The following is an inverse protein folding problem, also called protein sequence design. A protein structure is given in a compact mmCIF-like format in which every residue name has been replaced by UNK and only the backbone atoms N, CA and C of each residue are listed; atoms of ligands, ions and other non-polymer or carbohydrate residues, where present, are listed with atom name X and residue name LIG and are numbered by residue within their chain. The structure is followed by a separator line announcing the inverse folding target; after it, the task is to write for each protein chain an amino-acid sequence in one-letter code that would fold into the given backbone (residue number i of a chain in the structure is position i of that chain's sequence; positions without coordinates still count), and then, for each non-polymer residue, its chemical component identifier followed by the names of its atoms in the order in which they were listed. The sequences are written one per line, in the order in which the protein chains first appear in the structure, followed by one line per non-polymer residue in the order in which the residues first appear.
data_IF_861597678892
#
_entry.id   IF_861597678892
#
_cell.length_a   1.000
_cell.length_b   1.000
_cell.length_c   1.000
_cell.angle_alpha   90.00
_cell.angle_beta   90.00
_cell.angle_gamma   90.00
#
_symmetry.space_group_name_H-M   'P 1'
#
loop_
_entity.id
_entity.type
_entity.pdbx_description
1 polymer ?
#
# COMPACT_ATOMS: atom_id res chain seq x y z
N UNK A 1 9.02 -8.37 -7.23
CA UNK A 1 8.91 -7.11 -6.83
C UNK A 1 10.23 -6.47 -6.51
N UNK A 2 10.21 -5.55 -7.09
CA UNK A 2 11.44 -4.20 -7.39
C UNK A 2 12.44 -4.25 -5.78
N UNK A 3 13.66 -4.06 -6.19
CA UNK A 3 14.48 -4.04 -4.36
C UNK A 3 14.71 -2.59 -4.20
N UNK A 4 14.08 -1.90 -4.43
CA UNK A 4 14.13 -0.41 -4.33
C UNK A 4 12.69 0.10 -4.43
N UNK A 5 12.22 0.37 -3.61
CA UNK A 5 10.71 0.55 -3.28
C UNK A 5 10.35 2.20 -2.98
N UNK A 6 11.17 3.03 -2.99
CA UNK A 6 10.65 4.37 -3.21
C UNK A 6 11.28 5.03 -1.64
N UNK A 7 10.83 6.04 -2.02
CA UNK A 7 10.94 6.75 -0.15
C UNK A 7 9.71 7.02 0.44
N UNK A 8 10.02 6.91 1.93
CA UNK A 8 9.01 6.76 2.68
C UNK A 8 8.32 8.94 2.78
N UNK A 9 7.15 8.70 4.04
CA UNK A 9 7.10 10.13 4.65
C UNK A 9 8.01 11.55 4.72
N UNK A 10 8.73 10.83 5.08
CA UNK A 10 10.51 11.22 5.83
C UNK A 10 11.54 11.46 5.09
N UNK A 11 11.10 11.11 3.69
CA UNK A 11 12.75 10.99 2.72
C UNK A 11 13.62 9.83 2.69
N UNK A 12 13.05 8.97 3.37
CA UNK A 12 14.18 7.39 4.11
C UNK A 12 13.84 6.63 3.13
N UNK A 13 14.94 5.89 2.32
CA UNK A 13 14.53 5.12 1.38
C UNK A 13 14.57 3.81 1.72
N UNK A 14 13.52 3.28 1.27
CA UNK A 14 12.81 1.95 1.46
C UNK A 14 12.76 0.78 0.55
N UNK A 15 13.26 -0.41 0.71
CA UNK A 15 13.89 -1.55 -0.11
C UNK A 15 13.09 -2.71 0.48
N UNK A 16 13.08 -3.55 -0.65
CA UNK A 16 12.76 -5.04 -0.24
C UNK A 16 13.39 -5.87 0.86
N UNK A 17 14.63 -5.63 0.66
CA UNK A 17 15.72 -6.42 1.74
C UNK A 17 15.28 -5.82 3.09
N UNK A 18 15.03 -4.40 3.45
CA UNK A 18 14.53 -3.86 4.38
C UNK A 18 13.48 -4.70 5.20
N UNK A 19 12.74 -6.00 4.38
CA UNK A 19 11.78 -6.72 4.85
C UNK A 19 12.10 -8.33 4.90
N UNK A 20 13.71 -8.75 5.05
CA UNK A 20 14.01 -9.64 5.03
C UNK A 20 13.25 -10.99 5.81
N UNK A 21 13.00 -12.04 5.96
CA UNK A 21 12.07 -12.56 6.78
C UNK A 21 11.08 -12.00 7.36
N UNK A 22 10.74 -11.47 6.72
CA UNK A 22 8.64 -11.10 6.98
C UNK A 22 7.81 -11.26 5.58
N UNK A 23 6.95 -11.40 5.58
CA UNK A 23 5.89 -11.41 4.67
C UNK A 23 4.99 -9.61 4.40
N UNK A 24 5.71 -8.86 3.13
CA UNK A 24 5.83 -7.63 2.88
C UNK A 24 3.99 -7.62 2.48
N UNK A 25 3.50 -6.84 3.18
CA UNK A 25 2.42 -6.55 2.37
C UNK A 25 2.01 -4.81 1.89
N UNK A 26 2.37 -4.75 0.38
CA UNK A 26 2.71 -3.28 -0.03
C UNK A 26 1.36 -3.27 -1.00
N UNK A 27 0.83 -2.43 -0.11
CA UNK A 27 -0.37 -2.28 -0.73
C UNK A 27 -0.66 -0.47 -1.35
N UNK A 28 -1.26 -0.39 -2.37
CA UNK A 28 -1.34 0.83 -3.11
C UNK A 28 -2.88 1.25 -3.11
N UNK A 29 -2.71 2.53 -2.99
CA UNK A 29 -4.24 2.97 -3.11
C UNK A 29 -3.91 4.56 -3.66
N UNK A 30 -4.98 5.12 -4.54
CA UNK A 30 -5.10 6.32 -5.21
C UNK A 30 -4.99 7.32 -4.28
N UNK A 31 -5.51 7.75 -3.37
CA UNK A 31 -4.93 8.89 -2.77
C UNK A 31 -5.33 9.08 -1.35
N UNK A 32 -4.62 10.17 -1.12
CA UNK A 32 -4.22 10.26 0.42
C UNK A 32 -6.14 11.06 1.34
N UNK A 33 -6.94 10.62 1.99
CA UNK A 33 -7.50 11.22 2.92
C UNK A 33 -9.14 11.14 1.62
N UNK A 34 -9.15 10.64 1.35
CA UNK A 34 -10.76 10.19 0.37
C UNK A 34 -11.31 8.66 0.94
N UNK A 35 -12.13 8.30 0.98
CA UNK A 35 -13.15 7.68 2.07
C UNK A 35 -12.51 6.23 2.12
N UNK A 36 -12.35 5.32 0.87
CA UNK A 36 -11.93 4.12 0.74
C UNK A 36 -10.68 4.11 0.67
N UNK A 37 -9.57 4.67 0.80
CA UNK A 37 -8.22 4.60 1.26
C UNK A 37 -8.05 5.35 2.63
N UNK A 38 -8.87 5.87 3.50
CA UNK A 38 -8.76 5.85 4.53
C UNK A 38 -9.66 5.07 5.42
N UNK A 39 -10.54 4.19 5.02
CA UNK A 39 -10.67 3.29 5.46
C UNK A 39 -9.83 1.69 4.99
N UNK A 40 -9.34 1.84 4.60
CA UNK A 40 -8.37 0.29 4.05
C UNK A 40 -7.05 1.02 5.22
N UNK A 41 -6.58 1.73 5.28
CA UNK A 41 -5.93 2.81 6.11
C UNK A 41 -6.24 2.11 7.75
N UNK A 42 -6.79 2.64 8.05
CA UNK A 42 -7.60 2.65 9.24
C UNK A 42 -7.86 0.93 9.95
N UNK A 43 -8.48 0.08 8.69
CA UNK A 43 -8.59 -0.94 8.90
C UNK A 43 -7.14 -2.17 9.31
N UNK A 44 -6.12 -1.95 8.28
CA UNK A 44 -4.79 -2.18 8.60
C UNK A 44 -4.06 -1.76 9.58
N UNK A 45 -4.55 -0.56 10.37
CA UNK A 45 -4.19 0.17 11.40
C UNK A 45 -4.56 -0.74 12.79
N UNK A 46 -5.55 -0.95 12.54
CA UNK A 46 -6.53 -1.40 13.85
C UNK A 46 -6.10 -3.35 13.76
N UNK A 47 -5.42 -3.77 13.17
CA UNK A 47 -5.35 -5.17 12.87
C UNK A 47 -3.52 -4.79 12.38
N UNK A 48 -2.99 -4.34 13.00
CA UNK A 48 -1.10 -3.89 13.19
C UNK A 48 -0.82 -4.78 14.03
N UNK A 49 -0.78 -4.88 14.71
CA UNK A 49 -0.11 -5.70 16.14
C UNK A 49 -0.61 -7.19 15.37
N UNK A 50 -1.70 -7.75 15.30
CA UNK A 50 -1.78 -9.16 14.71
C UNK A 50 -1.24 -9.47 13.64
N UNK A 51 -1.08 -8.68 12.51
CA UNK A 51 -0.14 -8.78 11.77
C UNK A 51 1.11 -8.88 11.33
N UNK A 52 1.49 -7.91 12.96
CA UNK A 52 2.97 -8.09 12.95
C UNK A 52 3.19 -9.33 13.41
N UNK A 53 2.27 -9.71 14.64
CA UNK A 53 2.54 -10.99 15.25
C UNK A 53 2.72 -11.77 14.40
N UNK A 54 1.88 -12.19 12.78
CA UNK A 54 1.44 -13.12 11.87
C UNK A 54 3.07 -13.50 10.89
N UNK A 55 3.91 -12.19 11.47
CA UNK A 55 4.87 -12.08 10.44
C UNK A 55 5.24 -11.03 9.67
N UNK A 56 3.93 -10.54 9.24
CA UNK A 56 3.98 -9.31 8.48
C UNK A 56 4.25 -8.54 8.81
N UNK A 57 4.75 -7.06 7.61
CA UNK A 57 5.32 -6.02 7.69
C UNK A 57 4.19 -5.04 6.79
N UNK A 58 3.81 -3.77 6.92
CA UNK A 58 2.50 -3.21 6.28
C UNK A 58 3.37 -1.78 5.61
N UNK A 59 3.00 -1.69 4.40
CA UNK A 59 4.52 -0.65 3.84
C UNK A 59 2.45 -0.01 3.02
N UNK A 60 2.49 1.52 2.86
CA UNK A 60 1.51 1.64 2.01
C UNK A 60 2.29 2.71 1.00
N UNK A 61 1.78 2.78 -0.74
CA UNK A 61 2.59 3.46 -1.40
C UNK A 61 1.48 3.90 -2.51
N UNK A 62 1.82 5.27 -2.88
CA UNK A 62 0.31 6.41 -2.97
C UNK A 62 1.32 7.06 -4.21
N UNK A 63 0.81 8.05 -5.46
CA UNK A 63 1.82 9.00 -5.82
C UNK A 63 2.11 10.47 -5.07
N UNK A 64 1.11 10.39 -4.02
CA UNK A 64 1.31 11.53 -3.12
C UNK A 64 2.54 12.13 -2.71
N UNK A 65 1.93 13.52 -2.14
CA UNK A 65 3.40 13.97 -1.71
C UNK A 65 4.29 13.67 -0.41
N UNK A 66 5.29 13.28 -0.21
CA UNK A 66 5.72 12.79 1.16
C UNK A 66 5.11 13.81 2.21
N UNK A 67 4.97 15.32 2.36
CA UNK A 67 4.05 16.11 3.29
C UNK A 67 2.47 15.78 2.66
N UNK A 68 1.91 15.23 2.56
CA UNK A 68 0.67 14.46 2.41
C UNK A 68 0.44 13.49 3.21
N UNK A 69 1.18 12.48 2.59
CA UNK A 69 1.37 11.51 3.91
C UNK A 69 1.97 11.58 4.79
N UNK A 70 2.59 12.84 5.43
CA UNK A 70 2.83 12.93 7.08
C UNK A 70 1.23 13.17 7.41
N UNK A 71 0.88 14.18 6.62
CA UNK A 71 -0.71 14.33 7.17
C UNK A 71 -2.03 13.87 7.40
N UNK A 72 -1.66 12.13 6.30
CA UNK A 72 -2.65 11.73 6.41
C UNK A 72 -2.16 10.63 7.73
N UNK A 73 -0.84 10.17 7.88
CA UNK A 73 -0.44 9.27 9.10
C UNK A 73 -0.77 10.32 10.56
N UNK A 74 -0.60 11.34 10.29
CA UNK A 74 -0.70 12.42 11.73
C UNK A 74 -2.21 12.05 12.09
N UNK A 75 -3.16 12.33 11.24
CA UNK A 75 -4.42 12.52 11.34
C UNK A 75 -5.02 10.95 11.60
N UNK A 76 -4.74 9.99 11.18
CA UNK A 76 -5.08 8.68 11.89
C UNK A 76 -4.00 7.74 12.50
N UNK A 77 -3.23 8.61 12.96
CA UNK A 77 -2.14 7.32 14.12
C UNK A 77 -1.59 6.17 13.32
N UNK A 78 -1.07 5.92 11.81
CA UNK A 78 -0.89 4.88 10.91
C UNK A 78 0.13 4.79 11.59
N UNK A 79 0.58 3.09 11.84
CA UNK A 79 2.14 2.88 12.37
C UNK A 79 3.00 2.18 11.29
N UNK A 80 2.82 2.65 10.00
CA UNK A 80 3.24 1.84 8.94
C UNK A 80 3.61 3.29 8.20
N UNK A 81 5.08 2.89 7.60
CA UNK A 81 5.31 3.88 6.61
C UNK A 81 4.50 3.90 5.25
N UNK A 82 4.59 5.38 5.04
CA UNK A 82 3.80 5.32 3.39
C UNK A 82 4.91 6.02 2.07
N UNK A 83 4.77 4.94 1.27
CA UNK A 83 5.96 5.95 0.11
C UNK A 83 5.52 6.89 -0.41
N UNK A 84 6.12 7.87 -0.83
CA UNK A 84 6.04 9.04 -1.58
C UNK A 84 6.53 8.74 -3.06
N UNK A 85 5.11 7.53 -4.28
CA UNK A 85 5.94 7.52 -5.26
C UNK A 85 5.34 8.54 -6.05
N UNK A 86 6.09 10.02 -6.00
CA UNK A 86 5.71 11.02 -7.07
C UNK A 86 6.38 11.33 -8.39
N UNK A 87 6.88 10.22 -8.75
CA UNK A 87 7.67 10.01 -10.17
C UNK A 87 6.95 9.23 -10.57
N UNK A 88 5.93 8.33 -10.15
CA UNK A 88 5.37 6.84 -10.50
C UNK A 88 6.21 6.15 -10.99
N UNK A 89 6.97 6.19 -10.54
CA UNK A 89 8.16 4.71 -11.09
C UNK A 89 7.85 3.89 -10.46
N UNK A 90 7.67 3.75 -9.50
CA UNK A 90 6.81 1.98 -8.50
C UNK A 90 5.66 0.88 -8.76
N UNK A 91 4.63 2.32 -9.10
CA UNK A 91 3.38 2.21 -9.46
C UNK A 91 3.11 1.49 -11.13
N UNK A 92 3.95 2.69 -11.86
CA UNK A 92 4.27 2.01 -13.22
C UNK A 92 4.86 0.85 -13.30
N UNK A 93 6.18 0.09 -12.44
CA UNK A 93 6.73 -0.75 -12.23
C UNK A 93 5.90 -1.83 -12.50
N UNK A 94 5.35 -1.74 -11.29
CA UNK A 94 4.12 -3.20 -10.17
C UNK A 94 3.18 -3.08 -11.69
N UNK A 95 2.40 -2.37 -12.78
CA UNK A 95 1.77 -2.41 -13.41
C UNK A 95 0.55 -1.88 -13.03
N UNK A 96 0.07 -1.01 -11.79
CA UNK A 96 -1.34 -0.37 -11.13
C UNK A 96 -1.28 0.97 -11.69
N UNK A 97 -0.67 1.74 -12.34
CA UNK A 97 -1.26 2.76 -12.69
C UNK A 97 -1.02 2.86 -14.32
N UNK A 98 -2.52 3.77 -14.58
CA UNK A 98 -2.94 3.54 -15.99
C UNK A 98 -4.31 4.47 -16.32
N UNK A 99 -4.90 4.15 -17.31
CA UNK A 99 -5.78 5.20 -17.92
C UNK A 99 -7.38 4.05 -16.81
N UNK A 100 -7.64 5.30 -16.62
CA UNK A 100 -9.48 5.03 -15.84
C UNK A 100 -10.14 6.18 -16.49
N UNK A 101 -11.28 5.18 -16.64
CA UNK A 101 -12.45 5.60 -17.22
C UNK A 101 -13.75 5.94 -16.53
N UNK A 102 -14.15 7.29 -16.31
CA UNK A 102 -15.00 7.58 -15.36
C UNK A 102 -16.16 8.43 -15.77
N UNK A 103 -16.86 8.67 -15.57
CA UNK A 103 -18.11 9.65 -16.69
C UNK A 103 -17.77 10.12 -17.99
N UNK A 104 -17.46 9.04 -18.61
CA UNK A 104 -17.17 9.54 -19.61
C UNK A 104 -15.69 10.14 -20.41
N UNK A 105 -14.64 10.19 -19.28
CA UNK A 105 -14.00 11.11 -19.68
C UNK A 105 -12.24 9.80 -19.15
N UNK A 106 -11.36 9.91 -19.63
CA UNK A 106 -10.41 9.10 -19.61
C UNK A 106 -9.16 9.92 -18.80
N UNK A 107 -8.96 9.59 -17.96
CA UNK A 107 -7.46 10.20 -16.58
C UNK A 107 -6.56 8.90 -16.32
N UNK A 108 -5.58 9.61 -15.99
CA UNK A 108 -4.47 8.60 -15.87
C UNK A 108 -4.58 8.66 -14.09
N UNK A 109 -4.34 7.07 -13.27
CA UNK A 109 -4.53 6.95 -11.90
C UNK A 109 -4.23 6.22 -11.65
N UNK A 110 -4.20 5.43 -10.14
CA UNK A 110 -3.31 4.08 -9.54
C UNK A 110 -4.53 3.11 -9.55
N UNK A 111 -4.50 1.98 -9.58
CA UNK A 111 -5.01 0.91 -9.27
C UNK A 111 -4.84 0.71 -7.86
N UNK A 112 -5.89 0.60 -7.02
CA UNK A 112 -6.20 0.07 -5.65
C UNK A 112 -6.03 -1.80 -6.02
N UNK A 113 -4.36 -1.76 -5.38
CA UNK A 113 -3.93 -3.23 -5.32
C UNK A 113 -3.07 -3.61 -4.41
N UNK A 114 -3.20 -4.63 -3.72
CA UNK A 114 -2.20 -5.04 -2.09
C UNK A 114 -1.15 -6.24 -2.72
N UNK A 115 -0.05 -6.23 -2.79
CA UNK A 115 1.39 -7.13 -2.81
C UNK A 115 1.21 -8.14 -1.92
N UNK A 116 1.51 -9.18 -1.77
CA UNK A 116 2.16 -10.09 -0.27
C UNK A 116 3.35 -10.52 -0.59
N UNK A 117 4.25 -10.49 -0.10
CA UNK A 117 5.79 -11.32 -1.00
C UNK A 117 6.06 -12.02 0.42
N UNK A 118 6.72 -13.49 0.09
CA UNK A 118 7.17 -13.85 1.11
C UNK A 118 8.08 -13.62 2.00
N UNK A 119 8.89 -14.32 3.04
CA UNK A 119 10.02 -13.86 3.25
C UNK A 119 11.69 -13.85 2.92
N UNK A 120 11.60 -13.71 1.51
CA UNK A 120 12.41 -14.00 0.43
C UNK A 120 12.05 -13.07 -0.62
N UNK A 121 11.07 -12.33 -0.12
CA UNK A 121 10.28 -11.34 -1.71
C UNK A 121 10.03 -11.55 -2.81
N UNK A 122 9.74 -12.74 -2.48
CA UNK A 122 8.97 -13.06 -3.96
C UNK A 122 7.21 -12.93 -3.65
N UNK A 123 6.51 -12.36 -4.62
CA UNK A 123 4.90 -11.99 -4.35
C UNK A 123 4.45 -13.43 -4.78
N UNK A 124 3.71 -13.89 -3.78
CA UNK A 124 2.88 -14.70 -3.37
C UNK A 124 1.46 -14.53 -3.99
N UNK A 125 1.01 -13.19 -3.40
CA UNK A 125 -0.15 -13.33 -3.41
C UNK A 125 -0.72 -11.74 -4.23
N UNK A 126 -1.89 -11.18 -5.20
CA UNK A 126 -2.10 -10.57 -5.29
C UNK A 126 -3.74 -9.81 -5.44
N UNK A 127 -4.32 -9.01 -4.42
CA UNK A 127 -5.38 -8.75 -5.00
C UNK A 127 -5.40 -7.47 -5.24
N UNK A 128 -6.74 -7.45 -6.23
CA UNK A 128 -6.36 -6.85 -7.34
C UNK A 128 -7.99 -5.87 -6.87
N UNK A 129 -8.08 -5.34 -7.47
CA UNK A 129 -9.08 -4.03 -7.65
C UNK A 129 -10.50 -4.22 -6.56
N UNK A 130 -10.96 -5.11 -7.53
CA UNK A 130 -12.39 -5.68 -7.15
C UNK A 130 -12.60 -6.79 -5.91
N UNK A 131 -11.06 -7.27 -5.50
CA UNK A 131 -11.30 -8.05 -4.77
C UNK A 131 -10.77 -7.22 -3.29
N UNK A 132 -10.54 -6.17 -3.45
CA UNK A 132 -10.32 -5.65 -2.19
C UNK A 132 -11.31 -5.00 -1.31
N UNK A 133 -12.17 -5.69 -0.07
CA UNK A 133 -12.65 -4.39 0.65
C UNK A 133 -12.31 -3.91 1.94
N UNK A 134 -12.35 -2.98 1.32
CA UNK A 134 -11.43 -1.89 2.41
C UNK A 134 -11.71 -2.01 4.22
N UNK A 135 -12.71 -1.87 4.43
CA UNK A 135 -13.43 -2.15 5.81
C UNK A 135 -12.96 -3.54 6.45
N UNK A 136 -12.26 -4.83 5.25
CA UNK A 136 -11.99 -5.49 5.82
C UNK A 136 -10.17 -6.16 5.49
N UNK A 137 -9.90 -5.34 4.79
CA UNK A 137 -8.69 -6.05 4.24
C UNK A 137 -7.51 -6.87 5.00
N UNK A 138 -7.37 -6.37 6.49
CA UNK A 138 -6.80 -6.85 6.94
C UNK A 138 -6.81 -8.19 7.42
N UNK A 139 -8.22 -8.44 7.18
CA UNK A 139 -8.89 -9.98 7.53
C UNK A 139 -8.63 -10.71 6.21
N UNK A 140 -8.63 -9.75 5.39
CA UNK A 140 -8.68 -10.94 3.49
C UNK A 140 -7.08 -11.32 3.38
N UNK A 141 -6.00 -10.10 4.34
CA UNK A 141 -4.72 -10.32 4.22
C UNK A 141 -4.30 -11.89 5.15
N UNK A 142 -4.77 -11.70 5.65
CA UNK A 142 -4.51 -12.54 6.93
C UNK A 142 -5.46 -14.08 6.81
N UNK A 143 -6.40 -14.25 5.78
CA UNK A 143 -7.08 -15.33 5.91
C UNK A 143 -8.34 -15.74 6.70
N UNK A 144 -8.49 -14.80 7.32
CA UNK A 144 -9.68 -14.41 8.26
C UNK A 144 -10.76 -14.67 8.00
N UNK A 145 -11.46 -13.98 6.46
CA UNK A 145 -12.72 -14.20 6.02
C UNK A 145 -13.60 -15.66 6.59
#
# INVERSE_FOLDING_TARGET
MPENLGVDQDGKEVKLSDFKGKKLVLYVYPKDSTPGCTNEACNLRDNYERMLAKGYAVVGVSIQSAESHKKFIAKYNLPFPLIADTDKKLVTELGVYGEKKMYGKTTMGTFRTTFITDENGVITEIFKPRQIKVKEHAAQIMGEE
#
